data_IF_867358769047
#
_entry.id   IF_867358769047
#
_cell.length_a   1.000
_cell.length_b   1.000
_cell.length_c   1.000
_cell.angle_alpha   90.00
_cell.angle_beta   90.00
_cell.angle_gamma   90.00
#
_symmetry.space_group_name_H-M   'P 1'
#
loop_
_entity.id
_entity.type
_entity.pdbx_description
1 polymer ?
#
# COMPACT_ATOMS: atom_id res chain seq x y z
N UNK A 1 -40.17 -19.70 38.27
CA UNK A 1 -38.69 -18.52 38.57
C UNK A 1 -37.29 -20.57 38.16
N UNK A 2 -37.36 -21.38 38.69
CA UNK A 2 -36.35 -22.60 38.83
C UNK A 2 -36.07 -22.91 37.34
N UNK A 3 -37.04 -22.63 36.87
CA UNK A 3 -37.03 -23.47 35.04
C UNK A 3 -36.25 -22.67 34.57
N UNK A 4 -36.04 -21.32 34.79
CA UNK A 4 -35.47 -20.01 33.90
C UNK A 4 -34.09 -19.87 34.38
N UNK A 5 -33.77 -20.40 35.83
CA UNK A 5 -32.88 -19.96 36.57
C UNK A 5 -31.60 -21.53 35.17
N UNK A 6 -32.67 -23.01 35.32
CA UNK A 6 -32.05 -23.62 34.87
C UNK A 6 -31.74 -23.89 33.24
N UNK A 7 -32.32 -22.82 32.62
CA UNK A 7 -32.57 -22.33 31.39
C UNK A 7 -30.99 -21.68 31.30
N UNK A 8 -31.03 -20.56 32.20
CA UNK A 8 -29.92 -19.16 31.75
C UNK A 8 -28.94 -20.58 31.80
N UNK A 9 -28.51 -21.56 32.91
CA UNK A 9 -27.55 -21.77 33.41
C UNK A 9 -26.89 -23.21 32.40
N UNK A 10 -27.55 -23.52 31.80
CA UNK A 10 -27.88 -24.83 30.74
C UNK A 10 -27.02 -23.79 29.17
N UNK A 11 -27.57 -22.57 29.17
CA UNK A 11 -27.16 -21.73 28.26
C UNK A 11 -25.47 -20.72 28.60
N UNK A 12 -25.25 -20.65 29.74
CA UNK A 12 -23.90 -20.12 30.29
C UNK A 12 -22.85 -21.37 30.26
N UNK A 13 -23.34 -22.54 30.57
CA UNK A 13 -22.22 -23.79 30.31
C UNK A 13 -22.46 -23.65 28.81
N UNK A 14 -22.97 -23.96 28.44
CA UNK A 14 -23.06 -24.19 26.34
C UNK A 14 -21.91 -22.97 26.36
N UNK A 15 -22.40 -21.55 26.21
CA UNK A 15 -21.58 -20.74 25.82
C UNK A 15 -19.67 -20.59 26.58
N UNK A 16 -19.62 -20.99 27.47
CA UNK A 16 -18.62 -21.68 28.15
C UNK A 16 -17.52 -22.63 27.44
N UNK A 17 -18.14 -23.78 27.36
CA UNK A 17 -18.01 -24.91 26.31
C UNK A 17 -17.82 -24.50 24.72
N UNK A 18 -18.09 -23.57 23.91
CA UNK A 18 -18.40 -22.97 22.78
C UNK A 18 -16.76 -21.57 22.54
N UNK A 19 -16.28 -21.55 24.07
CA UNK A 19 -15.28 -20.32 23.95
C UNK A 19 -15.87 -18.77 23.93
N UNK A 20 -17.18 -18.76 23.52
CA UNK A 20 -17.91 -17.30 23.53
C UNK A 20 -17.94 -16.58 25.53
N UNK A 21 -16.71 -16.28 25.86
CA UNK A 21 -16.87 -15.01 26.57
C UNK A 21 -17.53 -13.85 26.87
N UNK A 22 -18.12 -13.66 25.70
CA UNK A 22 -19.10 -12.08 25.67
C UNK A 22 -20.60 -13.04 25.92
N UNK A 23 -21.02 -14.08 25.69
CA UNK A 23 -22.11 -14.70 25.97
C UNK A 23 -22.05 -15.64 27.23
N UNK A 24 -20.81 -15.92 27.72
CA UNK A 24 -20.91 -16.72 28.94
C UNK A 24 -20.97 -15.60 30.04
N UNK A 25 -20.68 -14.65 29.73
CA UNK A 25 -20.50 -13.09 30.95
C UNK A 25 -22.04 -12.43 30.90
N UNK A 26 -22.45 -12.30 29.82
CA UNK A 26 -23.69 -11.72 30.23
C UNK A 26 -24.98 -13.03 30.37
N UNK A 27 -25.12 -13.80 30.03
CA UNK A 27 -25.81 -15.33 31.01
C UNK A 27 -25.86 -15.44 32.32
N UNK A 28 -24.18 -15.28 32.64
CA UNK A 28 -23.43 -15.48 34.19
C UNK A 28 -24.42 -14.40 35.05
N UNK A 29 -24.25 -12.87 34.30
CA UNK A 29 -24.87 -11.96 34.88
C UNK A 29 -26.10 -11.91 34.99
N UNK A 30 -26.90 -11.52 33.96
CA UNK A 30 -28.33 -12.11 34.02
C UNK A 30 -28.92 -13.08 34.91
N UNK A 31 -28.07 -14.45 34.94
CA UNK A 31 -28.50 -15.26 36.23
C UNK A 31 -28.33 -15.31 37.80
N UNK A 32 -26.98 -13.95 37.68
CA UNK A 32 -26.55 -13.46 38.92
C UNK A 32 -27.39 -12.30 39.36
N UNK A 33 -28.50 -11.67 38.64
CA UNK A 33 -29.27 -10.68 39.18
C UNK A 33 -30.69 -11.04 39.20
N UNK A 34 -31.04 -12.39 38.63
CA UNK A 34 -32.64 -12.74 38.93
C UNK A 34 -32.61 -13.74 39.90
N UNK A 35 -31.25 -14.85 40.03
CA UNK A 35 -31.30 -15.72 41.24
C UNK A 35 -29.91 -15.35 41.77
N UNK A 36 -29.49 -14.97 43.23
CA UNK A 36 -28.25 -14.61 43.50
C UNK A 36 -27.59 -15.51 44.13
N UNK A 37 -28.51 -16.39 45.00
CA UNK A 37 -28.60 -17.86 45.49
C UNK A 37 -28.64 -18.97 44.63
N UNK A 38 -28.67 -19.00 43.48
CA UNK A 38 -28.48 -20.41 42.12
C UNK A 38 -27.25 -21.08 42.48
N UNK A 39 -27.20 -22.39 42.60
CA UNK A 39 -26.37 -23.45 43.24
C UNK A 39 -25.41 -23.14 42.33
N UNK A 40 -25.62 -22.96 41.14
CA UNK A 40 -24.24 -23.53 40.28
C UNK A 40 -23.42 -21.70 39.54
N UNK A 41 -23.94 -20.91 40.58
CA UNK A 41 -23.25 -19.75 40.10
C UNK A 41 -22.24 -19.45 40.34
N UNK A 42 -21.20 -20.00 41.71
CA UNK A 42 -19.84 -20.38 41.97
C UNK A 42 -19.34 -21.15 40.80
N UNK A 43 -19.84 -22.52 40.81
CA UNK A 43 -18.98 -22.89 39.35
C UNK A 43 -19.00 -21.94 38.32
N UNK A 44 -20.20 -21.51 37.88
CA UNK A 44 -20.34 -20.96 36.32
C UNK A 44 -19.21 -19.77 36.32
N UNK A 45 -19.29 -19.13 37.67
CA UNK A 45 -18.16 -17.51 38.11
C UNK A 45 -16.68 -18.56 37.77
N UNK A 46 -16.41 -19.63 38.16
CA UNK A 46 -15.24 -20.34 38.23
C UNK A 46 -14.49 -20.74 36.96
N UNK A 47 -15.78 -21.18 36.24
CA UNK A 47 -15.43 -22.07 35.07
C UNK A 47 -15.39 -20.49 33.84
N UNK A 48 -15.76 -18.93 34.19
CA UNK A 48 -16.01 -18.09 33.12
C UNK A 48 -14.47 -17.13 33.58
N UNK A 49 -13.80 -17.40 34.69
CA UNK A 49 -12.55 -17.01 35.27
C UNK A 49 -11.32 -17.64 34.71
N UNK A 50 -11.69 -19.03 34.25
CA UNK A 50 -10.36 -19.99 34.35
C UNK A 50 -10.46 -19.60 32.16
N UNK A 51 -11.52 -19.55 31.74
CA UNK A 51 -12.08 -19.82 30.52
C UNK A 51 -10.91 -17.88 30.12
N UNK A 52 -11.09 -17.02 31.05
CA UNK A 52 -10.74 -15.46 30.51
C UNK A 52 -9.10 -15.51 30.87
N UNK A 53 -8.81 -16.51 31.79
CA UNK A 53 -7.01 -17.16 32.34
C UNK A 53 -6.51 -17.60 30.92
N UNK A 54 -6.89 -18.39 30.43
CA UNK A 54 -6.91 -19.12 29.18
C UNK A 54 -6.65 -18.20 27.74
N UNK A 55 -8.09 -17.65 27.69
CA UNK A 55 -7.41 -16.31 26.82
C UNK A 55 -6.69 -15.35 27.09
N UNK A 56 -6.45 -14.94 27.99
CA UNK A 56 -5.42 -13.81 28.66
C UNK A 56 -3.97 -14.53 28.58
N UNK A 57 -3.90 -15.79 28.64
CA UNK A 57 -2.52 -16.39 28.76
C UNK A 57 -2.50 -16.48 26.86
N UNK A 58 -3.22 -17.24 26.64
CA UNK A 58 -3.03 -17.22 24.78
C UNK A 58 -2.79 -16.11 23.97
N UNK A 59 -3.74 -14.69 24.48
CA UNK A 59 -3.21 -13.40 24.36
C UNK A 59 -1.64 -12.70 24.59
N UNK A 60 -1.36 -13.41 25.07
CA UNK A 60 -0.21 -12.50 26.05
C UNK A 60 0.82 -13.72 25.20
N UNK A 61 0.41 -14.79 24.41
CA UNK A 61 1.70 -16.02 23.88
C UNK A 61 2.04 -15.15 22.86
N UNK A 62 1.19 -15.27 21.89
CA UNK A 62 0.89 -14.75 20.52
C UNK A 62 1.56 -13.08 20.61
N UNK A 63 0.94 -12.58 21.30
CA UNK A 63 2.00 -11.24 21.42
C UNK A 63 3.49 -10.91 21.83
N UNK A 64 3.85 -11.87 22.15
CA UNK A 64 5.45 -12.33 22.41
C UNK A 64 6.12 -12.50 21.35
N UNK A 65 5.16 -14.13 20.95
CA UNK A 65 5.86 -14.76 19.70
C UNK A 65 5.57 -13.46 18.37
N UNK A 66 4.98 -13.26 18.06
CA UNK A 66 4.82 -11.52 17.28
C UNK A 66 5.92 -10.55 17.54
N UNK A 67 6.32 -10.56 18.33
CA UNK A 67 7.35 -9.50 19.30
C UNK A 67 9.05 -10.27 18.48
N UNK A 68 9.16 -11.65 19.04
CA UNK A 68 10.10 -12.30 18.63
C UNK A 68 10.25 -12.71 17.10
N UNK A 69 9.07 -13.17 16.40
CA UNK A 69 9.59 -13.44 15.12
C UNK A 69 9.68 -11.78 14.42
N UNK A 70 8.73 -10.21 14.65
CA UNK A 70 9.67 -9.64 14.62
C UNK A 70 11.20 -9.45 14.33
N UNK A 71 12.07 -9.67 15.52
CA UNK A 71 12.89 -9.07 15.99
C UNK A 71 14.00 -10.46 15.01
N UNK A 72 13.48 -11.52 14.83
CA UNK A 72 13.88 -12.36 13.90
C UNK A 72 14.05 -12.26 12.28
N UNK A 73 12.96 -11.43 11.85
CA UNK A 73 12.83 -11.26 10.21
C UNK A 73 11.86 -11.96 10.19
N UNK A 74 10.79 -12.68 10.47
CA UNK A 74 9.93 -13.35 10.15
C UNK A 74 8.61 -12.73 10.15
N UNK A 75 8.93 -11.33 9.06
CA UNK A 75 7.68 -10.71 9.44
C UNK A 75 6.80 -11.25 8.15
N UNK A 76 6.28 -11.63 7.86
CA UNK A 76 5.20 -12.10 6.83
C UNK A 76 5.79 -13.67 6.07
N UNK A 77 4.80 -14.58 5.57
CA UNK A 77 4.79 -15.62 4.99
C UNK A 77 3.27 -16.50 4.58
N UNK A 78 3.54 -17.44 4.13
CA UNK A 78 2.32 -18.76 4.48
C UNK A 78 2.38 -19.49 5.79
N UNK A 79 3.11 -19.19 6.53
CA UNK A 79 3.21 -19.93 8.07
C UNK A 79 2.48 -19.40 9.10
N UNK A 80 2.36 -20.24 9.89
CA UNK A 80 1.36 -19.41 10.67
C UNK A 80 3.04 -18.51 12.29
N UNK A 81 3.91 -19.60 12.11
CA UNK A 81 5.03 -18.84 12.77
C UNK A 81 5.67 -17.03 12.39
N UNK A 82 5.12 -16.63 11.51
CA UNK A 82 4.85 -15.35 11.60
C UNK A 82 4.36 -14.04 12.23
N UNK A 83 5.28 -12.93 12.44
CA UNK A 83 4.73 -11.82 13.01
C UNK A 83 3.71 -11.31 12.69
N UNK A 84 3.24 -11.52 11.40
CA UNK A 84 1.84 -10.67 11.31
C UNK A 84 0.60 -11.98 11.20
N UNK A 85 1.15 -13.47 11.79
CA UNK A 85 -0.06 -14.12 11.76
C UNK A 85 -0.17 -14.48 13.21
N UNK A 86 0.76 -14.27 14.37
CA UNK A 86 0.63 -13.62 15.99
C UNK A 86 0.04 -12.87 16.00
N UNK A 87 0.12 -11.72 15.50
CA UNK A 87 -0.55 -10.57 15.89
C UNK A 87 -1.63 -10.29 15.30
N UNK A 88 -2.52 -11.03 14.30
CA UNK A 88 -3.73 -11.50 14.23
C UNK A 88 -4.17 -12.43 14.52
N UNK A 89 -3.74 -13.43 15.26
CA UNK A 89 -4.32 -14.63 16.55
C UNK A 89 -4.62 -13.78 17.71
N UNK A 90 -3.92 -12.72 17.96
CA UNK A 90 -4.22 -11.51 19.22
C UNK A 90 -5.37 -10.91 18.77
N UNK A 91 -5.54 -10.20 17.96
CA UNK A 91 -6.52 -9.46 17.42
C UNK A 91 -7.82 -10.43 16.70
N UNK A 92 -7.99 -11.95 17.05
CA UNK A 92 -8.80 -12.87 17.06
C UNK A 92 -9.15 -13.20 18.41
N UNK A 93 -8.94 -12.63 19.60
CA UNK A 93 -9.01 -12.75 20.97
C UNK A 93 -9.80 -11.73 21.71
N UNK A 94 -8.99 -10.57 20.92
CA UNK A 94 -8.67 -8.65 21.99
C UNK A 94 -8.66 -8.26 20.18
N UNK A 95 -10.00 -7.64 19.57
CA UNK A 95 -9.79 -7.13 18.64
C UNK A 95 -9.38 -5.39 18.70
N UNK A 96 -9.62 -5.08 19.82
CA UNK A 96 -9.29 -4.00 20.60
C UNK A 96 -7.95 -3.52 21.32
N UNK A 97 -7.05 -4.38 21.30
CA UNK A 97 -5.69 -5.03 21.77
C UNK A 97 -4.75 -4.10 21.14
N UNK A 98 -4.47 -2.92 21.69
CA UNK A 98 -3.53 -2.05 21.67
C UNK A 98 -2.17 -2.39 21.09
N UNK A 99 -1.62 -3.61 21.58
CA UNK A 99 0.08 -3.78 21.29
C UNK A 99 -0.26 -4.53 20.34
N UNK A 100 -1.52 -5.44 20.04
CA UNK A 100 -1.87 -6.31 18.49
C UNK A 100 -1.47 -5.44 17.31
N UNK A 101 -2.66 -4.01 17.57
CA UNK A 101 -2.60 -2.61 16.27
C UNK A 101 -1.16 -2.29 16.43
N UNK A 102 -0.31 -1.66 17.22
CA UNK A 102 0.71 -1.52 17.30
C UNK A 102 2.06 -2.67 16.58
N UNK A 103 2.21 -3.80 16.77
CA UNK A 103 2.69 -5.01 16.04
C UNK A 103 2.14 -5.08 15.02
N UNK A 104 1.54 -5.10 14.16
CA UNK A 104 1.01 -5.01 12.75
C UNK A 104 1.34 -3.52 12.22
N UNK A 105 1.43 -2.35 13.11
CA UNK A 105 2.10 -1.29 12.46
C UNK A 105 3.35 -1.35 11.85
N UNK A 106 4.10 -1.95 12.99
CA UNK A 106 5.80 -2.57 12.76
C UNK A 106 5.73 -3.66 11.75
N UNK A 107 5.22 -4.57 11.51
CA UNK A 107 5.08 -5.69 10.46
C UNK A 107 4.88 -4.90 8.88
N UNK A 108 3.79 -3.69 8.99
CA UNK A 108 3.69 -2.91 7.39
C UNK A 108 5.01 -1.81 8.03
N UNK A 109 5.69 -1.34 8.86
CA UNK A 109 6.82 -0.99 8.38
C UNK A 109 8.16 -1.43 8.15
N UNK A 110 8.37 -2.87 8.86
CA UNK A 110 9.34 -3.84 8.17
C UNK A 110 8.90 -3.93 6.66
N UNK A 111 7.63 -4.76 6.16
CA UNK A 111 7.31 -4.63 5.20
C UNK A 111 7.74 -3.54 4.11
N UNK A 112 7.77 -2.23 4.39
CA UNK A 112 7.81 -0.99 3.86
C UNK A 112 9.65 -0.77 3.75
N UNK A 113 10.05 -1.49 4.41
CA UNK A 113 11.59 -1.47 4.62
C UNK A 113 12.12 -2.52 3.48
N UNK A 114 11.79 -3.38 3.61
CA UNK A 114 12.04 -4.62 2.23
C UNK A 114 11.35 -4.24 0.89
N UNK A 115 10.52 -3.57 1.02
CA UNK A 115 9.85 -3.01 -0.39
C UNK A 115 11.23 -1.97 -0.99
N UNK A 116 11.40 -0.46 0.21
CA UNK A 116 12.40 0.10 -0.28
C UNK A 116 14.01 -0.68 -0.66
N UNK A 117 14.28 -1.88 -0.31
CA UNK A 117 15.26 -2.71 -0.49
C UNK A 117 15.23 -3.43 -1.82
N UNK A 118 14.04 -3.66 -2.13
CA UNK A 118 13.63 -4.11 -3.87
C UNK A 118 13.68 -2.91 -4.57
N UNK A 119 13.00 -2.32 -4.70
CA UNK A 119 13.19 -0.81 -5.17
C UNK A 119 14.75 -0.62 -5.70
N UNK A 120 15.39 -0.38 -4.39
CA UNK A 120 17.12 -0.12 -4.91
C UNK A 120 17.46 -1.25 -5.39
N UNK A 121 17.24 -2.41 -5.23
CA UNK A 121 17.91 -3.83 -5.74
C UNK A 121 17.34 -3.52 -7.62
N UNK A 122 16.27 -2.91 -7.97
CA UNK A 122 15.44 -3.01 -9.23
C UNK A 122 14.00 -3.72 -9.15
N UNK A 123 13.79 -4.96 -8.23
CA UNK A 123 12.72 -5.64 -8.05
C UNK A 123 11.50 -4.74 -7.46
N UNK A 124 10.90 -4.16 -8.65
CA UNK A 124 9.52 -3.05 -8.95
C UNK A 124 8.93 -4.15 -9.12
N UNK A 125 8.39 -5.53 -9.07
CA UNK A 125 7.20 -6.46 -8.68
C UNK A 125 7.18 -6.99 -7.07
N UNK A 126 8.53 -7.45 -6.99
CA UNK A 126 8.77 -7.89 -5.37
C UNK A 126 8.19 -6.43 -4.32
N UNK A 127 8.56 -5.05 -4.88
CA UNK A 127 8.27 -4.31 -4.05
C UNK A 127 7.03 -3.91 -4.01
N UNK A 128 6.10 -3.95 -5.07
CA UNK A 128 5.04 -3.62 -5.13
C UNK A 128 3.98 -4.78 -4.38
N UNK A 129 4.20 -5.77 -4.70
CA UNK A 129 3.75 -6.99 -3.85
C UNK A 129 3.79 -6.62 -1.56
N UNK A 130 5.11 -6.16 -1.32
CA UNK A 130 5.00 -6.09 -0.22
C UNK A 130 4.89 -4.71 0.36
N UNK A 131 4.65 -3.75 -0.64
CA UNK A 131 3.54 -2.06 -0.27
C UNK A 131 2.13 -2.58 -0.53
N UNK A 132 1.44 -3.19 -1.35
CA UNK A 132 0.23 -3.60 -1.26
C UNK A 132 -0.15 -4.63 0.22
N UNK A 133 0.49 -5.56 0.73
CA UNK A 133 0.56 -5.94 1.64
C UNK A 133 0.58 -4.88 3.00
N UNK A 134 1.58 -4.17 2.98
CA UNK A 134 1.57 -2.99 4.02
C UNK A 134 0.42 -2.51 4.07
N UNK A 135 0.18 -2.13 2.70
CA UNK A 135 -1.51 -1.51 2.63
C UNK A 135 -2.78 -1.94 3.29
N UNK A 136 -3.15 -3.17 3.40
CA UNK A 136 -3.83 -4.16 4.09
C UNK A 136 -3.94 -3.34 5.62
N UNK A 137 -2.86 -3.58 6.40
CA UNK A 137 -2.30 -3.54 7.71
C UNK A 137 -2.09 -1.89 8.23
N UNK A 138 -1.84 -0.75 7.36
CA UNK A 138 -1.39 0.18 7.88
C UNK A 138 -2.02 1.32 6.58
N UNK A 139 -3.13 1.04 6.22
CA UNK A 139 -3.50 2.35 5.10
C UNK A 139 -3.04 3.51 4.87
N UNK A 140 -2.86 4.13 5.95
CA UNK A 140 -2.21 5.16 6.55
C UNK A 140 -1.12 5.88 6.72
N UNK A 141 -0.22 4.63 6.87
CA UNK A 141 0.87 5.22 6.99
C UNK A 141 1.68 6.03 6.04
N UNK A 142 2.94 7.26 6.82
CA UNK A 142 3.61 8.06 5.93
C UNK A 142 4.83 7.52 4.92
N UNK A 143 5.19 6.30 5.31
CA UNK A 143 6.48 5.68 5.04
C UNK A 143 6.05 4.61 3.63
N UNK A 144 4.67 4.16 3.84
CA UNK A 144 3.75 3.43 2.73
C UNK A 144 3.75 4.64 1.78
N UNK A 145 3.10 5.76 1.84
CA UNK A 145 3.09 6.35 0.71
C UNK A 145 3.80 7.05 0.21
N UNK A 146 5.33 7.47 1.47
CA UNK A 146 6.54 7.77 0.48
C UNK A 146 7.01 6.82 -0.38
N UNK A 147 6.98 5.23 -0.16
CA UNK A 147 7.59 4.20 -0.81
C UNK A 147 6.82 3.89 -1.93
N UNK A 148 5.70 4.15 -2.01
CA UNK A 148 4.61 3.70 -3.30
C UNK A 148 5.12 5.39 -3.96
N UNK A 149 5.06 6.47 -4.09
CA UNK A 149 5.88 7.51 -4.31
C UNK A 149 7.63 7.29 -5.03
N UNK A 150 7.70 6.41 -4.08
CA UNK A 150 9.63 5.91 -4.71
C UNK A 150 9.75 5.28 -5.93
N UNK A 151 8.69 4.25 -5.55
CA UNK A 151 8.12 2.75 -6.44
C UNK A 151 7.71 3.20 -7.95
N UNK A 152 7.21 4.62 -8.09
CA UNK A 152 6.07 5.15 -9.15
C UNK A 152 7.75 5.96 -9.74
N UNK A 153 8.36 6.41 -9.18
CA UNK A 153 9.84 7.59 -9.85
C UNK A 153 10.61 6.39 -10.01
N UNK A 154 11.34 5.19 -9.75
CA UNK A 154 11.97 4.44 -10.09
C UNK A 154 12.45 4.26 -11.52
N UNK A 155 13.43 4.67 -12.36
CA UNK A 155 13.49 4.79 -13.53
C UNK A 155 13.83 3.11 -13.98
N UNK A 156 13.04 2.65 -14.98
CA UNK A 156 13.33 1.62 -15.40
C UNK A 156 14.84 1.48 -16.09
N UNK A 157 15.63 0.69 -14.89
CA UNK A 157 17.11 0.00 -15.07
C UNK A 157 16.77 -1.28 -15.60
N UNK A 158 16.39 -2.12 -16.74
CA UNK A 158 16.40 -3.10 -17.14
C UNK A 158 17.67 -3.96 -17.29
N UNK A 159 18.02 -5.28 -16.57
CA UNK A 159 17.71 -6.15 -17.88
C UNK A 159 17.65 -7.43 -17.48
N UNK A 160 16.64 -8.56 -18.60
CA UNK A 160 16.50 -9.90 -18.78
C UNK A 160 15.86 -10.98 -17.64
N UNK A 161 14.55 -11.04 -18.60
CA UNK A 161 14.28 -11.96 -19.03
C UNK A 161 14.41 -12.95 -18.34
N UNK A 162 13.20 -13.66 -17.45
CA UNK A 162 12.34 -15.32 -18.31
C UNK A 162 11.01 -15.57 -16.95
N UNK A 163 9.96 -16.16 -18.10
CA UNK A 163 9.38 -16.83 -17.84
C UNK A 163 8.54 -17.08 -16.59
N UNK A 164 7.32 -16.53 -16.76
CA UNK A 164 6.08 -18.08 -16.74
C UNK A 164 4.97 -17.78 -15.19
N UNK A 165 3.96 -17.26 -15.42
CA UNK A 165 2.46 -17.57 -14.78
C UNK A 165 2.11 -17.83 -13.08
N UNK A 166 0.91 -17.74 -13.15
CA UNK A 166 -0.47 -17.08 -13.49
C UNK A 166 -1.59 -16.98 -12.28
N UNK A 167 -2.26 -17.05 -11.92
CA UNK A 167 -3.39 -15.44 -12.56
C UNK A 167 -4.09 -15.04 -11.02
N UNK A 168 -4.70 -13.97 -11.32
CA UNK A 168 -5.86 -13.44 -10.98
C UNK A 168 -6.59 -11.87 -12.15
N UNK A 169 -6.80 -12.49 -12.94
CA UNK A 169 -8.59 -11.51 -13.71
C UNK A 169 -8.54 -10.10 -13.54
N UNK A 170 -7.60 -9.79 -14.36
CA UNK A 170 -8.63 -8.75 -15.34
C UNK A 170 -7.46 -8.78 -16.21
N UNK A 171 -8.04 -8.68 -17.53
CA UNK A 171 -7.66 -9.52 -18.51
C UNK A 171 -6.58 -8.38 -19.39
N UNK A 172 -5.64 -9.61 -20.47
CA UNK A 172 -4.64 -8.04 -21.31
C UNK A 172 -5.64 -7.76 -22.49
N UNK A 173 -6.95 -6.95 -22.26
CA UNK A 173 -7.49 -6.26 -23.42
C UNK A 173 -6.63 -5.66 -23.75
N UNK A 174 -6.29 -5.87 -25.29
CA UNK A 174 -6.11 -5.57 -26.02
C UNK A 174 -6.47 -3.76 -26.66
N UNK A 175 -6.06 -3.31 -26.49
CA UNK A 175 -6.29 -1.43 -26.21
C UNK A 175 -7.44 -1.45 -27.81
N UNK A 176 -8.83 -1.09 -26.81
CA UNK A 176 -9.55 -1.09 -28.16
C UNK A 176 -8.94 0.04 -29.23
N UNK A 177 -9.62 -0.85 -30.85
CA UNK A 177 -9.14 0.39 -32.05
C UNK A 177 -9.42 1.60 -31.77
N UNK A 178 -10.37 2.18 -30.91
CA UNK A 178 -10.88 3.35 -30.51
C UNK A 178 -9.57 4.00 -29.69
N UNK A 179 -9.28 3.16 -28.36
CA UNK A 179 -8.33 3.58 -27.16
C UNK A 179 -6.80 3.90 -28.35
N UNK A 180 -6.57 3.18 -29.29
CA UNK A 180 -5.22 3.11 -29.54
C UNK A 180 -5.30 4.14 -30.38
N UNK A 181 -6.64 4.20 -30.97
CA UNK A 181 -6.55 5.73 -32.19
C UNK A 181 -6.35 7.25 -31.48
N UNK A 182 -7.03 7.11 -30.23
CA UNK A 182 -6.76 8.34 -29.06
C UNK A 182 -5.69 8.57 -28.80
N UNK A 183 -4.64 7.65 -28.30
CA UNK A 183 -3.46 7.73 -27.60
C UNK A 183 -2.17 8.32 -28.95
N UNK A 184 -2.95 7.14 -30.57
CA UNK A 184 -2.01 7.82 -31.41
C UNK A 184 -2.46 9.07 -31.66
N UNK A 185 -3.66 9.91 -31.25
CA UNK A 185 -4.36 11.15 -31.23
C UNK A 185 -3.31 12.12 -30.63
N UNK A 186 -3.37 11.57 -29.41
CA UNK A 186 -3.00 12.11 -27.96
C UNK A 186 -1.14 12.96 -28.36
N UNK A 187 -0.26 12.00 -28.92
CA UNK A 187 0.99 11.49 -29.44
C UNK A 187 0.71 12.42 -30.18
N UNK A 188 0.16 12.73 -31.32
CA UNK A 188 0.24 13.33 -32.59
C UNK A 188 0.39 15.08 -31.95
N UNK A 189 -0.86 15.08 -30.95
CA UNK A 189 -1.06 16.48 -30.58
C UNK A 189 0.12 17.18 -29.71
N UNK A 190 0.61 15.66 -29.34
CA UNK A 190 1.85 16.02 -28.06
C UNK A 190 3.28 16.42 -29.22
N UNK A 191 3.07 16.21 -29.98
CA UNK A 191 4.33 16.46 -30.65
C UNK A 191 4.30 17.65 -31.93
N UNK A 192 3.09 18.30 -31.75
CA UNK A 192 2.71 19.48 -32.47
C UNK A 192 2.98 20.56 -31.47
N UNK A 193 2.67 20.46 -30.44
CA UNK A 193 2.44 21.09 -29.20
C UNK A 193 4.77 21.01 -29.50
N UNK A 194 5.02 20.36 -28.80
CA UNK A 194 6.35 20.45 -28.54
C UNK A 194 7.30 21.11 -29.88
N UNK A 195 6.96 20.84 -31.00
CA UNK A 195 7.20 21.59 -32.46
C UNK A 195 7.14 23.79 -32.00
N UNK A 196 5.93 23.49 -31.73
CA UNK A 196 5.38 25.03 -31.68
C UNK A 196 5.95 25.43 -30.33
N UNK A 197 7.10 24.55 -29.16
CA UNK A 197 7.54 25.33 -27.79
C UNK A 197 6.53 25.22 -26.82
N UNK A 198 4.98 24.77 -26.98
CA UNK A 198 4.05 24.78 -25.95
C UNK A 198 4.41 23.28 -25.03
N UNK A 199 5.66 23.57 -24.03
CA UNK A 199 6.09 22.48 -23.46
C UNK A 199 5.31 22.15 -22.05
N UNK A 200 5.15 23.22 -21.27
CA UNK A 200 4.41 23.11 -20.35
C UNK A 200 3.60 23.95 -19.90
N UNK A 201 3.28 24.62 -20.89
CA UNK A 201 2.46 25.79 -20.79
C UNK A 201 1.69 26.01 -22.55
N UNK A 202 0.19 26.52 -22.23
CA UNK A 202 -1.09 26.31 -21.07
C UNK A 202 -0.91 25.00 -20.57
N UNK A 203 -1.54 25.08 -19.45
CA UNK A 203 -1.76 23.81 -18.48
C UNK A 203 -2.75 22.61 -19.47
N UNK A 204 -2.54 21.59 -19.94
CA UNK A 204 -3.92 21.06 -20.15
C UNK A 204 -3.70 20.35 -21.83
N UNK A 205 -3.15 21.32 -22.22
CA UNK A 205 -2.91 21.42 -23.67
C UNK A 205 -1.54 21.31 -24.10
N UNK A 206 -0.17 21.21 -23.13
CA UNK A 206 1.10 21.29 -23.70
C UNK A 206 2.03 19.78 -23.65
N UNK A 207 2.38 19.63 -24.31
CA UNK A 207 3.22 18.67 -24.78
C UNK A 207 3.38 17.45 -23.66
N UNK A 208 3.82 18.21 -22.43
CA UNK A 208 4.01 17.14 -21.60
C UNK A 208 2.93 16.63 -20.76
N UNK A 209 1.55 17.25 -20.56
CA UNK A 209 0.24 16.93 -20.11
C UNK A 209 -0.04 15.85 -21.85
N UNK A 210 0.19 16.31 -22.78
CA UNK A 210 -0.53 15.53 -23.38
C UNK A 210 0.23 14.11 -24.06
N UNK A 211 1.55 13.75 -23.36
CA UNK A 211 1.82 12.51 -23.52
C UNK A 211 1.96 11.93 -22.17
N UNK A 212 1.56 12.43 -20.83
CA UNK A 212 1.02 12.01 -19.99
C UNK A 212 -0.42 10.93 -20.17
N UNK A 213 -0.94 12.38 -20.85
CA UNK A 213 -2.70 11.84 -20.73
C UNK A 213 -2.80 10.68 -21.97
N UNK A 214 -1.64 10.13 -22.79
CA UNK A 214 -1.12 8.98 -23.56
C UNK A 214 -1.14 7.95 -23.13
N UNK A 215 -0.07 7.93 -21.84
CA UNK A 215 0.65 7.06 -21.05
C UNK A 215 -0.42 6.54 -20.00
N UNK A 216 -1.46 7.41 -19.37
CA UNK A 216 -2.78 7.34 -18.93
C UNK A 216 -3.46 6.30 -19.39
N UNK A 217 -3.60 6.42 -20.61
CA UNK A 217 -4.63 5.27 -21.32
C UNK A 217 -3.80 4.42 -22.02
N UNK A 218 -2.52 4.44 -22.37
CA UNK A 218 -1.81 3.00 -22.78
C UNK A 218 0.09 3.31 -22.32
N UNK A 219 -0.01 2.69 -20.76
CA UNK A 219 1.42 2.73 -19.93
C UNK A 219 2.53 2.36 -20.97
N UNK A 220 2.09 1.49 -21.77
CA UNK A 220 3.34 0.80 -22.81
C UNK A 220 3.32 1.66 -23.79
N UNK A 221 2.82 2.45 -24.09
CA UNK A 221 3.19 3.22 -25.65
C UNK A 221 4.76 3.88 -25.46
N UNK A 222 5.18 3.34 -26.67
CA UNK A 222 6.91 3.58 -26.67
C UNK A 222 6.92 5.25 -27.36
N UNK A 223 6.17 5.58 -28.06
CA UNK A 223 6.27 6.76 -29.22
C UNK A 223 5.76 8.16 -27.87
N UNK A 224 5.21 7.84 -26.97
CA UNK A 224 4.74 8.44 -25.94
C UNK A 224 5.63 8.65 -24.53
N UNK A 225 6.67 7.70 -24.62
CA UNK A 225 7.55 7.55 -23.48
C UNK A 225 8.89 8.50 -24.19
N UNK A 226 8.94 7.99 -25.35
CA UNK A 226 10.13 8.63 -26.05
C UNK A 226 10.08 10.06 -26.62
N UNK A 227 8.29 10.32 -26.78
CA UNK A 227 7.99 12.18 -26.62
C UNK A 227 8.86 12.36 -25.44
N UNK A 228 8.57 12.36 -24.10
CA UNK A 228 8.73 12.89 -22.92
C UNK A 228 10.07 12.99 -22.96
N UNK A 229 10.74 11.70 -23.11
CA UNK A 229 12.07 12.23 -22.78
C UNK A 229 12.92 12.90 -24.36
N UNK A 230 12.56 13.50 -25.05
CA UNK A 230 13.13 14.13 -26.38
C UNK A 230 12.74 15.65 -25.42
N UNK A 231 12.19 15.38 -24.77
CA UNK A 231 11.21 17.17 -24.55
C UNK A 231 12.75 18.06 -24.20
N UNK A 232 13.56 17.43 -22.89
CA UNK A 232 14.39 18.05 -22.27
C UNK A 232 15.44 18.61 -23.67
N UNK A 233 16.15 17.63 -24.25
CA UNK A 233 17.05 18.00 -25.10
C UNK A 233 16.43 19.04 -26.51
N UNK A 234 15.23 18.75 -26.90
CA UNK A 234 14.27 19.62 -27.22
C UNK A 234 14.51 21.35 -26.83
N UNK A 235 14.22 21.64 -25.74
CA UNK A 235 14.16 22.82 -25.17
C UNK A 235 15.70 23.23 -24.86
N UNK A 236 16.48 22.55 -24.47
CA UNK A 236 18.36 22.47 -24.65
C UNK A 236 18.71 23.72 -26.25
N UNK A 237 18.08 22.69 -27.45
CA UNK A 237 18.32 23.12 -28.30
C UNK A 237 17.79 24.18 -28.89
N UNK A 238 16.49 24.38 -28.80
CA UNK A 238 15.95 26.25 -28.53
C UNK A 238 16.59 26.86 -27.82
N UNK A 239 16.53 26.29 -26.67
CA UNK A 239 17.47 27.64 -25.66
C UNK A 239 18.92 28.05 -26.27
N UNK A 240 19.28 27.11 -27.02
CA UNK A 240 20.99 27.99 -27.80
C UNK A 240 20.78 28.36 -28.92
N UNK A 241 19.24 28.08 -29.68
CA UNK A 241 19.05 28.63 -30.82
C UNK A 241 18.58 30.23 -30.23
N UNK A 242 17.80 30.03 -29.04
CA UNK A 242 17.03 31.96 -28.96
C UNK A 242 18.39 32.31 -28.43
N UNK A 243 19.62 31.92 -27.68
CA UNK A 243 20.65 32.21 -27.45
C UNK A 243 21.53 33.29 -28.51
N UNK A 244 21.95 32.31 -29.42
CA UNK A 244 22.56 32.64 -30.55
C UNK A 244 21.71 33.79 -31.46
N UNK A 245 20.17 33.72 -30.99
CA UNK A 245 19.45 34.73 -32.02
C UNK A 245 19.33 35.81 -31.52
N UNK A 246 20.18 36.25 -29.91
CA UNK A 246 19.89 37.33 -28.76
C UNK A 246 18.72 37.39 -28.20
N UNK A 247 17.69 36.06 -28.43
CA UNK A 247 16.41 36.52 -28.21
C UNK A 247 16.01 36.40 -26.93
N UNK A 248 17.11 37.24 -26.03
CA UNK A 248 17.19 36.66 -24.19
C UNK A 248 15.99 36.30 -23.37
N UNK A 249 14.67 36.54 -23.40
CA UNK A 249 13.62 36.76 -23.37
C UNK A 249 12.92 35.56 -23.27
N UNK A 250 12.95 35.13 -24.70
CA UNK A 250 12.75 33.47 -24.89
C UNK A 250 13.36 32.40 -24.59
N UNK A 251 15.11 32.76 -24.24
CA UNK A 251 15.93 31.96 -23.65
C UNK A 251 15.55 32.04 -22.27
N UNK A 252 14.82 32.77 -21.47
CA UNK A 252 14.76 32.68 -19.91
C UNK A 252 13.23 31.66 -19.51
N UNK A 253 12.69 31.77 -20.73
CA UNK A 253 11.25 31.04 -20.42
C UNK A 253 11.74 29.47 -20.21
N UNK A 254 12.54 29.11 -21.62
CA UNK A 254 12.72 28.00 -21.83
C UNK A 254 13.63 27.49 -20.68
N UNK A 255 14.54 28.34 -20.15
CA UNK A 255 15.35 27.89 -18.98
C UNK A 255 14.55 27.19 -17.90
N UNK A 256 13.76 28.13 -17.88
CA UNK A 256 12.31 27.81 -16.69
C UNK A 256 11.44 26.52 -17.16
N UNK A 257 11.48 26.61 -18.21
CA UNK A 257 10.85 25.08 -18.47
C UNK A 257 11.76 23.86 -18.47
N UNK A 258 13.26 23.99 -18.54
CA UNK A 258 14.30 23.05 -18.96
C UNK A 258 14.03 22.83 -16.96
N UNK A 259 14.47 23.77 -15.91
CA UNK A 259 14.45 23.58 -14.62
C UNK A 259 13.08 22.93 -13.88
N UNK A 260 11.74 23.13 -14.54
CA UNK A 260 10.86 22.01 -13.94
C UNK A 260 10.80 20.98 -14.59
N UNK A 261 11.12 20.57 -15.66
CA UNK A 261 11.49 19.07 -16.45
C UNK A 261 12.24 18.17 -16.05
N UNK A 262 13.54 19.05 -15.62
CA UNK A 262 14.54 17.81 -14.87
C UNK A 262 14.85 18.45 -13.45
N UNK A 263 13.79 18.60 -12.25
CA UNK A 263 14.77 19.30 -11.17
C UNK A 263 15.87 18.48 -10.67
N UNK A 264 16.86 18.38 -11.30
CA UNK A 264 18.10 18.29 -10.46
C UNK A 264 19.10 17.74 -11.43
N UNK A 265 19.02 17.54 -12.65
CA UNK A 265 20.02 17.59 -13.57
C UNK A 265 21.34 18.12 -13.25
N UNK A 266 22.70 17.52 -12.85
CA UNK A 266 23.49 17.78 -13.04
C UNK A 266 24.33 18.69 -13.53
N UNK A 267 24.21 18.56 -15.53
CA UNK A 267 24.19 19.27 -16.01
C UNK A 267 24.12 20.46 -16.19
N UNK A 268 22.97 21.54 -15.53
CA UNK A 268 22.88 22.24 -15.05
C UNK A 268 24.00 23.63 -14.24
N UNK A 269 24.68 22.57 -13.77
CA UNK A 269 25.58 23.20 -12.34
C UNK A 269 26.12 24.41 -13.26
N UNK A 270 27.05 24.16 -14.08
CA UNK A 270 28.06 25.19 -14.44
C UNK A 270 27.72 26.54 -14.87
N UNK A 271 25.92 26.89 -14.93
CA UNK A 271 25.60 27.96 -15.30
C UNK A 271 25.07 28.49 -14.04
N UNK A 272 25.19 28.58 -12.85
CA UNK A 272 24.46 29.36 -12.02
C UNK A 272 25.10 29.92 -11.15
#
# INVERSE_FOLDING_TARGET
LDQVGGALAAQARKALAAGNQAAANDLIGRLAALLPNYGELPSLRAAQTQLRQQSDAALAADLQQGQDALRAGNITGTGDDTALAHFKAALAIDPDNAQAKAGLGQVAAALVVQANAAIDGGDNAQAKQLLDQAAVLAPKSADLLAARSRLGAAPTSAPASADGAADAGMTPAQLSPQQNAKVAELVRRAKAAAAQGEIMAPPGDCAYDLYRSALAINGNDAAARAGLQALPALVSNQFGQAMAGGNLGRAGNLLATLDNLSPGDASLSPLR
#
